data_IF_494550193425
#
_entry.id   IF_494550193425
#
_cell.length_a   1.000
_cell.length_b   1.000
_cell.length_c   1.000
_cell.angle_alpha   90.00
_cell.angle_beta   90.00
_cell.angle_gamma   90.00
#
_symmetry.space_group_name_H-M   'P 1'
#
loop_
_entity.id
_entity.type
_entity.pdbx_description
1 polymer ?
#
# COMPACT_ATOMS: atom_id res chain seq x y z
N UNK A 1 19.09 15.21 -27.65
CA UNK A 1 19.64 14.29 -27.73
C UNK A 1 17.91 13.11 -27.75
N UNK A 2 18.66 12.46 -29.06
CA UNK A 2 17.19 11.27 -29.16
C UNK A 2 17.79 10.19 -28.42
N UNK A 3 17.16 9.17 -28.38
CA UNK A 3 17.29 7.88 -27.09
C UNK A 3 18.40 7.58 -27.96
N UNK A 4 18.97 7.21 -28.53
CA UNK A 4 20.00 6.61 -29.42
C UNK A 4 20.96 7.16 -28.78
N UNK A 5 21.15 8.48 -28.51
CA UNK A 5 22.14 9.35 -28.11
C UNK A 5 22.11 9.42 -26.35
N UNK A 6 21.39 9.39 -25.92
CA UNK A 6 20.72 9.14 -24.64
C UNK A 6 21.64 7.87 -24.26
N UNK A 7 20.84 6.61 -24.56
CA UNK A 7 21.36 5.44 -24.45
C UNK A 7 22.85 5.25 -24.35
N UNK A 8 23.49 6.09 -25.18
CA UNK A 8 25.20 5.76 -25.62
C UNK A 8 26.22 6.35 -24.88
N UNK A 9 25.16 7.64 -24.21
CA UNK A 9 26.27 8.68 -23.13
C UNK A 9 26.15 7.66 -21.75
N UNK A 10 24.79 6.97 -21.48
CA UNK A 10 24.09 6.81 -19.97
C UNK A 10 25.08 5.50 -19.64
N UNK A 11 25.09 4.61 -21.01
CA UNK A 11 26.03 3.46 -20.70
C UNK A 11 27.61 3.36 -21.15
N UNK A 12 27.83 4.51 -21.42
CA UNK A 12 29.28 5.22 -21.48
C UNK A 12 29.79 5.77 -19.97
N UNK A 13 29.10 6.02 -19.44
CA UNK A 13 29.12 6.74 -18.24
C UNK A 13 28.87 5.52 -16.66
N UNK A 14 28.14 4.84 -16.96
CA UNK A 14 27.87 3.56 -16.07
C UNK A 14 28.81 2.35 -16.07
N UNK A 15 28.98 2.06 -17.57
CA UNK A 15 30.00 0.71 -17.73
C UNK A 15 31.47 1.16 -18.07
N UNK A 16 32.06 2.25 -18.67
CA UNK A 16 33.30 2.87 -19.09
C UNK A 16 33.59 2.47 -20.13
N UNK A 17 32.50 1.86 -20.77
CA UNK A 17 33.07 1.78 -22.62
C UNK A 17 31.53 2.06 -23.11
N UNK A 18 31.67 1.54 -24.60
CA UNK A 18 30.61 1.96 -25.37
C UNK A 18 30.15 0.24 -26.11
N UNK A 19 29.16 0.14 -26.27
CA UNK A 19 28.85 -1.75 -26.48
C UNK A 19 29.04 -1.72 -27.52
N UNK A 20 29.99 -2.89 -28.43
CA UNK A 20 30.69 -3.30 -29.37
C UNK A 20 29.40 -4.57 -30.15
N UNK A 21 28.49 -3.81 -30.89
CA UNK A 21 27.51 -4.32 -30.96
C UNK A 21 28.14 -6.13 -32.00
N UNK A 22 29.20 -6.07 -32.71
CA UNK A 22 29.51 -6.98 -33.47
C UNK A 22 30.40 -8.35 -33.02
N UNK A 23 30.10 -8.28 -31.49
CA UNK A 23 30.39 -9.44 -30.57
C UNK A 23 29.25 -9.94 -29.41
N UNK A 24 28.07 -9.43 -29.87
CA UNK A 24 26.21 -10.13 -29.48
C UNK A 24 26.16 -10.71 -30.23
N UNK A 25 25.41 -11.55 -29.47
CA UNK A 25 24.77 -12.86 -30.22
C UNK A 25 23.45 -12.97 -30.52
N UNK A 26 22.80 -12.11 -30.16
CA UNK A 26 21.40 -10.87 -30.30
C UNK A 26 21.44 -9.50 -30.15
N UNK A 27 21.73 -8.98 -31.56
CA UNK A 27 22.07 -7.15 -31.63
C UNK A 27 20.77 -6.61 -31.50
N UNK A 28 19.70 -7.25 -31.87
CA UNK A 28 18.31 -6.59 -32.06
C UNK A 28 18.35 -6.33 -30.24
N UNK A 29 17.73 -7.26 -29.85
CA UNK A 29 17.43 -7.41 -28.72
C UNK A 29 18.37 -6.23 -27.71
N UNK A 30 19.86 -6.48 -27.68
CA UNK A 30 20.30 -5.59 -26.72
C UNK A 30 20.28 -4.35 -27.22
N UNK A 31 20.26 -3.95 -28.70
CA UNK A 31 19.65 -2.63 -28.96
C UNK A 31 18.28 -1.94 -28.26
N UNK A 32 17.24 -2.88 -28.29
CA UNK A 32 16.05 -2.57 -27.50
C UNK A 32 16.61 -1.97 -26.19
N UNK A 33 17.05 -3.22 -25.50
CA UNK A 33 17.06 -3.49 -24.00
C UNK A 33 18.09 -1.69 -23.89
N UNK A 34 19.06 -1.72 -24.54
CA UNK A 34 19.68 -0.67 -24.40
C UNK A 34 19.04 0.84 -24.50
N UNK A 35 18.35 0.77 -25.00
CA UNK A 35 17.70 2.11 -25.63
C UNK A 35 16.68 2.13 -24.85
N UNK A 36 15.93 0.90 -24.40
CA UNK A 36 14.57 1.34 -23.54
C UNK A 36 15.23 1.74 -22.33
N UNK A 37 16.50 1.33 -21.78
CA UNK A 37 16.60 0.85 -20.11
C UNK A 37 17.48 2.28 -20.26
N UNK A 38 18.98 2.58 -20.90
CA UNK A 38 19.83 3.75 -20.93
C UNK A 38 19.12 4.89 -21.73
N UNK A 39 18.89 4.78 -22.83
CA UNK A 39 17.91 5.78 -23.32
C UNK A 39 16.49 6.58 -22.90
N UNK A 40 15.68 5.85 -22.26
CA UNK A 40 14.43 6.24 -21.80
C UNK A 40 14.34 6.76 -20.13
N UNK A 41 14.61 5.13 -19.32
CA UNK A 41 14.19 5.00 -17.93
C UNK A 41 15.13 5.50 -17.22
N UNK A 42 16.88 5.95 -17.45
CA UNK A 42 17.08 6.66 -17.01
C UNK A 42 16.75 7.75 -17.16
N UNK A 43 16.23 8.66 -17.85
CA UNK A 43 15.52 9.80 -18.07
C UNK A 43 14.64 10.36 -17.46
N UNK A 44 13.57 9.49 -16.90
CA UNK A 44 12.27 9.72 -16.93
C UNK A 44 11.90 9.39 -15.11
N UNK A 45 11.45 10.20 -15.30
CA UNK A 45 10.84 10.75 -13.51
C UNK A 45 12.27 11.74 -12.55
N UNK A 46 12.12 11.56 -11.08
CA UNK A 46 12.82 12.63 -10.69
C UNK A 46 14.31 11.65 -9.72
N UNK A 47 14.51 10.30 -10.28
CA UNK A 47 15.21 9.35 -9.30
C UNK A 47 16.89 9.59 -10.08
N UNK A 48 17.78 10.07 -9.33
CA UNK A 48 19.20 10.62 -9.56
C UNK A 48 19.88 8.63 -9.58
N UNK A 49 20.65 8.67 -9.92
CA UNK A 49 21.31 7.50 -10.80
C UNK A 49 22.05 6.64 -10.17
N UNK A 50 22.51 6.92 -8.82
CA UNK A 50 22.92 6.32 -7.38
C UNK A 50 22.00 5.39 -6.89
N UNK A 51 20.43 6.28 -6.69
CA UNK A 51 19.47 5.38 -6.52
C UNK A 51 18.81 4.37 -7.59
N UNK A 52 18.96 5.09 -8.58
CA UNK A 52 18.50 4.42 -10.13
C UNK A 52 19.47 2.55 -9.93
N UNK A 53 21.19 2.59 -9.72
CA UNK A 53 22.09 1.47 -9.17
C UNK A 53 21.38 0.73 -8.79
N UNK A 54 21.35 1.53 -7.19
CA UNK A 54 20.92 0.93 -5.89
C UNK A 54 19.49 -0.02 -5.81
N UNK A 55 18.09 0.23 -6.95
CA UNK A 55 17.63 -0.30 -7.47
C UNK A 55 17.49 -1.00 -7.86
N UNK A 56 18.53 -1.24 -8.68
CA UNK A 56 18.83 -1.93 -9.80
C UNK A 56 19.40 -3.52 -8.92
N UNK A 57 20.60 -2.98 -8.09
CA UNK A 57 21.27 -3.78 -7.82
C UNK A 57 20.31 -5.27 -6.67
N UNK A 58 19.65 -4.32 -6.18
CA UNK A 58 18.42 -4.84 -5.30
C UNK A 58 17.86 -5.89 -5.93
N UNK A 59 17.16 -5.42 -6.92
CA UNK A 59 16.16 -6.15 -8.23
C UNK A 59 16.86 -7.54 -8.27
N UNK A 60 18.42 -7.36 -8.88
CA UNK A 60 19.13 -8.39 -9.72
C UNK A 60 19.51 -9.29 -8.06
N UNK A 61 19.15 -8.67 -6.97
CA UNK A 61 20.11 -9.50 -5.74
C UNK A 61 18.49 -10.40 -5.40
N UNK A 62 17.35 -9.85 -5.72
CA UNK A 62 15.83 -10.84 -5.42
C UNK A 62 15.68 -11.88 -7.05
N UNK A 63 16.07 -11.85 -7.86
CA UNK A 63 15.67 -12.23 -9.11
C UNK A 63 17.24 -13.36 -9.01
N UNK A 64 18.04 -12.97 -8.56
CA UNK A 64 19.44 -14.08 -8.36
C UNK A 64 20.20 -14.27 -10.10
N UNK A 65 20.52 -12.88 -10.71
CA UNK A 65 20.83 -12.80 -11.94
C UNK A 65 22.21 -12.24 -11.80
N UNK A 66 23.25 -13.15 -10.97
CA UNK A 66 24.21 -13.17 -10.93
C UNK A 66 25.10 -12.12 -11.70
N UNK A 67 25.42 -12.50 -13.25
CA UNK A 67 25.91 -11.73 -14.16
C UNK A 67 25.79 -10.44 -14.24
N UNK A 68 24.24 -9.89 -14.17
CA UNK A 68 24.39 -8.48 -14.22
C UNK A 68 24.27 -8.11 -13.31
N UNK A 69 24.52 -8.38 -11.83
CA UNK A 69 24.85 -8.23 -10.68
C UNK A 69 25.78 -7.49 -10.62
N UNK A 70 27.09 -8.42 -11.31
CA UNK A 70 28.41 -8.23 -11.21
C UNK A 70 28.59 -6.93 -12.27
N UNK A 71 27.78 -6.68 -13.22
CA UNK A 71 28.46 -5.59 -14.21
C UNK A 71 27.62 -4.46 -13.49
N UNK A 72 26.42 -4.27 -12.75
CA UNK A 72 25.41 -3.43 -12.21
C UNK A 72 26.71 -2.43 -10.55
N UNK A 73 27.04 -3.50 -9.87
CA UNK A 73 27.67 -3.38 -8.81
C UNK A 73 29.43 -2.84 -9.63
N UNK A 74 29.93 -2.83 -10.49
CA UNK A 74 30.99 -2.15 -10.85
C UNK A 74 30.29 -0.40 -11.55
N UNK A 75 28.45 -0.61 -11.99
CA UNK A 75 27.93 0.22 -12.90
C UNK A 75 27.82 1.62 -11.49
N UNK A 76 27.65 0.83 -10.36
CA UNK A 76 27.01 1.69 -8.92
C UNK A 76 28.70 2.50 -8.84
N UNK A 77 29.63 2.01 -8.30
CA UNK A 77 31.13 1.99 -8.32
C UNK A 77 31.40 3.72 -9.09
N UNK A 78 31.20 3.34 -10.60
CA UNK A 78 31.71 4.14 -11.10
C UNK A 78 31.21 5.49 -11.08
N UNK A 79 30.09 5.43 -11.20
CA UNK A 79 29.14 6.57 -10.52
C UNK A 79 29.50 7.12 -9.23
N UNK A 80 29.70 6.26 -8.59
CA UNK A 80 30.36 6.78 -7.01
C UNK A 80 29.12 6.41 -5.63
N UNK A 81 28.45 5.27 -6.04
CA UNK A 81 27.93 4.62 -5.28
C UNK A 81 29.22 4.00 -4.24
N UNK A 82 29.19 3.83 -2.63
CA UNK A 82 30.28 3.37 -2.07
C UNK A 82 30.21 2.04 -2.21
N UNK A 83 30.92 1.03 -1.75
CA UNK A 83 30.99 -0.23 -1.23
C UNK A 83 30.33 -0.18 0.24
N UNK A 84 30.01 0.47 0.94
CA UNK A 84 28.95 0.67 2.14
C UNK A 84 27.74 0.52 1.66
N UNK A 85 27.36 1.77 0.95
CA UNK A 85 25.97 1.53 0.26
C UNK A 85 25.58 0.41 -0.26
N UNK A 86 26.32 0.11 -1.63
CA UNK A 86 25.90 -1.39 -1.78
C UNK A 86 25.90 -2.46 -1.11
N UNK A 87 26.49 -2.67 0.03
CA UNK A 87 26.12 -4.00 0.83
C UNK A 87 25.16 -3.55 1.35
N UNK A 88 24.67 -2.27 2.15
CA UNK A 88 23.72 -2.22 3.09
C UNK A 88 22.29 -2.29 1.72
N UNK A 89 22.29 -1.96 0.78
CA UNK A 89 21.09 -1.98 -0.18
C UNK A 89 21.02 -3.71 -0.32
N UNK A 90 21.97 -4.42 -0.55
CA UNK A 90 21.80 -5.66 -0.37
C UNK A 90 21.50 -6.25 0.65
N UNK A 91 21.79 -6.10 2.05
CA UNK A 91 21.35 -5.98 3.22
C UNK A 91 19.89 -6.20 3.42
N UNK A 92 19.35 -5.00 2.45
CA UNK A 92 17.39 -4.69 2.24
C UNK A 92 16.93 -6.24 2.13
N UNK A 93 17.77 -6.90 1.17
CA UNK A 93 17.24 -7.93 0.60
C UNK A 93 16.64 -9.39 1.59
N UNK A 94 17.35 -9.62 3.08
CA UNK A 94 17.74 -10.47 3.75
C UNK A 94 15.87 -10.68 4.21
N UNK A 95 15.01 -9.74 4.82
CA UNK A 95 14.23 -10.09 5.40
C UNK A 95 13.41 -10.61 4.29
N UNK A 96 13.25 -10.55 3.20
CA UNK A 96 12.25 -10.58 2.27
C UNK A 96 12.35 -11.37 1.21
N UNK A 97 13.70 -11.72 0.50
CA UNK A 97 14.48 -12.44 -0.35
C UNK A 97 14.81 -13.53 0.32
N UNK A 98 15.52 -13.58 1.87
CA UNK A 98 16.01 -14.97 2.40
C UNK A 98 17.36 -14.76 2.30
N UNK A 99 18.85 -15.60 3.61
CA UNK A 99 19.83 -15.00 3.52
C UNK A 99 20.65 -16.22 2.35
N UNK A 100 20.19 -16.95 1.71
CA UNK A 100 20.93 -17.79 0.60
C UNK A 100 20.63 -16.46 -0.18
N UNK A 101 20.30 -16.04 -0.86
CA UNK A 101 20.22 -15.08 -1.87
C UNK A 101 20.73 -13.93 -2.03
N UNK A 102 20.89 -13.56 -0.89
CA UNK A 102 21.84 -12.46 -0.08
C UNK A 102 23.29 -12.69 0.14
N UNK A 103 23.36 -14.35 0.29
CA UNK A 103 25.12 -14.67 0.29
C UNK A 103 25.43 -14.26 -0.58
N UNK A 104 24.72 -14.94 -1.82
CA UNK A 104 25.09 -14.95 -3.00
C UNK A 104 25.34 -13.71 -3.59
N UNK A 105 24.67 -12.70 -3.74
CA UNK A 105 24.41 -11.58 -4.07
C UNK A 105 25.98 -11.20 -3.52
N UNK A 106 26.09 -11.00 -1.92
CA UNK A 106 27.40 -10.11 -1.16
C UNK A 106 28.70 -11.06 -1.51
N UNK A 107 28.72 -12.18 -2.22
CA UNK A 107 29.55 -12.95 -2.67
C UNK A 107 30.01 -11.95 -4.12
N UNK A 108 29.08 -11.72 -4.87
CA UNK A 108 29.48 -11.60 -6.17
C UNK A 108 29.43 -9.58 -5.83
N UNK A 109 29.12 -8.86 -5.21
CA UNK A 109 29.75 -7.98 -4.85
C UNK A 109 31.48 -6.88 -3.99
N UNK A 110 31.36 -8.13 -2.67
CA UNK A 110 32.52 -8.98 -2.87
C UNK A 110 33.98 -9.26 -3.39
N UNK A 111 33.65 -9.78 -4.99
CA UNK A 111 34.02 -10.22 -5.76
C UNK A 111 34.87 -8.85 -6.59
N UNK A 112 33.47 -8.10 -7.27
CA UNK A 112 34.13 -7.02 -7.46
C UNK A 112 34.62 -6.09 -6.72
N UNK A 113 34.31 -6.02 -5.43
CA UNK A 113 34.97 -5.02 -4.62
C UNK A 113 36.81 -5.14 -4.68
N UNK A 114 36.96 -6.26 -4.19
CA UNK A 114 38.19 -6.74 -4.70
C UNK A 114 39.34 -6.49 -6.11
N UNK A 115 38.25 -6.95 -6.72
CA UNK A 115 38.44 -6.43 -8.41
C UNK A 115 39.04 -5.29 -8.16
N UNK A 116 38.32 -3.96 -8.04
CA UNK A 116 38.04 -2.73 -8.00
C UNK A 116 39.28 -2.28 -6.60
N UNK A 117 39.89 -2.83 -6.29
CA UNK A 117 41.19 -2.55 -4.90
C UNK A 117 40.85 -2.13 -3.52
N UNK A 118 39.07 -2.45 -3.66
CA UNK A 118 38.83 -2.09 -2.11
C UNK A 118 38.89 -2.97 -0.83
N UNK A 119 39.29 -2.52 0.59
CA UNK A 119 39.89 -3.47 1.06
C UNK A 119 38.75 -4.17 2.07
N UNK A 120 38.71 -5.74 2.03
CA UNK A 120 37.89 -6.26 2.93
C UNK A 120 38.13 -6.82 4.42
N UNK A 121 37.29 -7.29 5.06
CA UNK A 121 35.94 -6.33 5.16
C UNK A 121 36.20 -5.08 5.32
N UNK A 122 34.65 -4.53 4.85
CA UNK A 122 34.12 -2.87 4.48
C UNK A 122 33.85 -2.48 6.41
N UNK A 123 34.19 -1.30 6.55
CA UNK A 123 33.86 -1.26 8.35
C UNK A 123 32.47 -1.36 8.55
N UNK A 124 32.60 -1.59 9.71
CA UNK A 124 31.60 -2.30 10.54
C UNK A 124 29.98 -0.83 10.44
N UNK A 125 28.45 -1.07 10.35
CA UNK A 125 27.77 -0.11 10.66
C UNK A 125 27.12 -0.08 11.64
N UNK A 126 27.13 -1.32 11.88
CA UNK A 126 25.68 -1.63 13.14
C UNK A 126 25.94 -0.40 14.54
N UNK A 127 25.21 0.45 14.50
CA UNK A 127 25.02 0.89 15.52
C UNK A 127 24.28 0.63 17.23
N UNK A 128 23.82 -1.13 17.11
CA UNK A 128 23.41 -1.26 17.98
C UNK A 128 23.58 -2.35 19.44
N UNK A 129 23.74 -2.89 20.72
CA UNK A 129 23.95 -3.69 20.72
C UNK A 129 23.27 -5.08 20.95
N UNK A 130 23.35 -6.30 21.18
CA UNK A 130 22.30 -7.36 21.29
C UNK A 130 21.37 -7.69 21.85
N UNK A 131 21.25 -7.06 23.23
CA UNK A 131 20.31 -6.43 24.05
C UNK A 131 19.39 -5.39 23.82
N UNK A 132 19.97 -4.47 22.82
CA UNK A 132 18.93 -3.78 23.07
C UNK A 132 18.18 -3.65 21.57
N UNK A 133 18.04 -4.29 20.72
CA UNK A 133 17.51 -4.86 18.75
C UNK A 133 16.34 -4.94 18.91
N UNK A 134 14.95 -5.20 20.33
CA UNK A 134 14.22 -4.84 20.00
C UNK A 134 14.02 -3.60 20.32
N UNK A 135 14.13 -2.99 21.80
CA UNK A 135 13.69 -1.15 21.81
C UNK A 135 14.05 -0.80 20.73
N UNK A 136 15.56 -0.50 20.02
CA UNK A 136 16.06 0.18 18.81
C UNK A 136 15.29 0.14 17.97
N UNK A 137 14.62 -1.22 17.10
CA UNK A 137 14.20 -1.40 16.24
C UNK A 137 12.46 -0.75 16.25
N UNK A 138 11.97 -0.87 17.54
CA UNK A 138 10.85 -0.14 17.97
C UNK A 138 10.71 1.13 18.00
N UNK A 139 11.88 1.20 18.09
CA UNK A 139 11.82 3.18 17.88
C UNK A 139 11.68 3.57 16.73
N UNK A 140 12.22 2.74 15.71
CA UNK A 140 12.15 3.45 14.09
C UNK A 140 10.26 2.69 13.69
N UNK A 141 10.54 1.11 14.41
CA UNK A 141 9.25 0.87 13.24
C UNK A 141 8.47 1.89 14.04
N UNK A 142 8.22 2.06 15.31
CA UNK A 142 6.65 2.75 15.34
C UNK A 142 6.01 3.76 15.04
N UNK A 143 6.61 4.79 14.63
CA UNK A 143 6.59 6.33 13.47
C UNK A 143 5.78 6.06 12.24
N UNK A 144 6.90 4.53 12.19
CA UNK A 144 6.04 4.46 10.61
C UNK A 144 5.14 3.85 10.26
N UNK A 145 5.16 2.33 10.96
CA UNK A 145 3.82 1.23 10.90
C UNK A 145 3.16 1.35 12.40
N UNK A 146 3.20 2.30 13.50
CA UNK A 146 2.65 1.83 14.96
C UNK A 146 2.61 0.63 15.01
N UNK A 147 1.21 -0.02 15.51
CA UNK A 147 0.99 -1.56 16.05
C UNK A 147 0.48 -2.27 15.16
N UNK A 148 0.43 -2.15 13.81
CA UNK A 148 -0.10 -2.78 12.54
C UNK A 148 0.43 -4.13 12.92
N UNK A 149 1.90 -4.51 12.93
CA UNK A 149 2.39 -5.96 13.22
C UNK A 149 1.57 -6.64 13.75
N UNK A 150 1.66 -6.12 15.04
CA UNK A 150 1.23 -6.69 16.37
C UNK A 150 -0.44 -7.01 15.68
N UNK A 151 -1.33 -6.02 15.58
CA UNK A 151 -1.99 -6.29 15.06
C UNK A 151 -2.90 -7.01 14.61
N UNK A 152 -1.84 -7.36 13.34
CA UNK A 152 -2.08 -8.29 11.81
C UNK A 152 -2.17 -9.98 12.56
N UNK A 153 -0.86 -10.44 13.75
CA UNK A 153 -0.68 -11.07 14.48
C UNK A 153 -1.02 -11.80 15.56
N UNK A 154 -2.10 -10.93 15.93
CA UNK A 154 -2.50 -11.06 17.75
C UNK A 154 -3.26 -12.46 17.40
N UNK A 155 -3.77 -13.23 16.70
CA UNK A 155 -4.70 -14.45 16.40
C UNK A 155 -4.05 -15.31 15.85
N UNK A 156 -2.44 -14.97 16.19
CA UNK A 156 -1.59 -16.10 16.25
C UNK A 156 -1.72 -17.55 17.66
N UNK A 157 -1.21 -18.59 17.80
CA UNK A 157 -1.18 -19.07 18.46
C UNK A 157 -0.28 -18.62 20.19
N UNK A 158 -0.92 -18.32 21.38
CA UNK A 158 0.02 -17.62 22.27
C UNK A 158 1.12 -17.98 22.37
N UNK A 159 2.12 -18.94 22.26
CA UNK A 159 2.96 -19.18 21.50
C UNK A 159 3.99 -18.17 21.08
N UNK A 160 3.50 -18.01 19.62
CA UNK A 160 4.30 -17.56 18.69
C UNK A 160 3.42 -15.63 18.34
N UNK A 161 2.10 -15.69 18.40
CA UNK A 161 1.84 -14.25 18.44
C UNK A 161 2.43 -12.93 19.20
N UNK A 162 3.93 -13.44 19.84
CA UNK A 162 4.52 -12.59 20.51
C UNK A 162 6.02 -12.67 19.73
N UNK A 163 6.03 -14.07 19.13
CA UNK A 163 7.43 -13.93 18.97
C UNK A 163 8.02 -13.64 17.41
N UNK A 164 6.58 -13.67 16.71
CA UNK A 164 6.97 -13.22 15.35
C UNK A 164 7.11 -11.68 15.04
N UNK A 165 5.68 -10.98 15.93
CA UNK A 165 6.25 -9.40 15.62
C UNK A 165 7.70 -8.80 16.69
N UNK A 166 8.11 -10.04 17.60
CA UNK A 166 9.08 -9.53 18.03
C UNK A 166 10.57 -9.65 17.05
N UNK A 167 10.28 -11.14 16.06
CA UNK A 167 11.54 -11.02 14.95
C UNK A 167 11.44 -10.01 14.12
N UNK A 168 10.21 -9.64 13.79
CA UNK A 168 10.28 -8.57 12.90
C UNK A 168 10.95 -7.40 13.02
N UNK A 169 10.37 -7.37 14.57
CA UNK A 169 11.22 -5.83 14.82
C UNK A 169 12.51 -5.99 15.43
N UNK A 170 13.11 -6.86 15.70
CA UNK A 170 14.34 -7.22 16.19
C UNK A 170 15.08 -6.97 14.73
N UNK A 171 14.71 -8.47 13.75
CA UNK A 171 15.78 -8.42 12.77
C UNK A 171 15.72 -7.04 11.74
N UNK A 172 14.31 -6.97 11.14
CA UNK A 172 13.96 -5.65 9.87
C UNK A 172 14.83 -4.49 10.61
N UNK A 173 14.19 -3.81 11.85
CA UNK A 173 14.34 -2.48 12.30
C UNK A 173 15.59 -2.77 13.19
N UNK A 174 15.88 -3.53 14.15
CA UNK A 174 17.18 -3.36 15.23
C UNK A 174 18.36 -3.86 14.00
N UNK A 175 18.40 -5.41 13.80
CA UNK A 175 19.30 -5.15 12.75
C UNK A 175 19.92 -4.66 11.68
N UNK A 176 18.58 -4.32 10.56
CA UNK A 176 18.87 -3.50 9.52
C UNK A 176 18.64 -1.93 9.25
N UNK A 177 17.38 -1.67 9.77
CA UNK A 177 17.30 0.16 9.72
C UNK A 177 18.20 0.45 10.67
N UNK A 178 18.65 0.23 11.85
CA UNK A 178 19.38 0.87 13.00
C UNK A 178 20.98 1.46 12.58
N UNK A 179 21.36 0.96 10.87
CA UNK A 179 22.41 0.35 10.77
C UNK A 179 23.00 1.90 9.84
N UNK A 180 24.12 2.40 10.24
CA UNK A 180 24.60 3.79 8.79
C UNK A 180 24.41 3.09 7.58
N UNK A 181 24.81 4.28 6.91
CA UNK A 181 25.34 4.01 5.27
C UNK A 181 24.14 3.83 4.34
N UNK A 182 22.89 4.09 4.60
CA UNK A 182 21.57 4.14 4.38
C UNK A 182 21.17 4.88 5.17
N UNK A 183 20.11 6.17 4.53
CA UNK A 183 19.34 6.75 5.48
C UNK A 183 17.70 5.75 5.48
N UNK A 184 16.55 6.11 6.79
CA UNK A 184 15.43 5.17 6.42
C UNK A 184 14.72 5.82 4.81
N UNK A 185 14.40 7.32 4.75
CA UNK A 185 14.21 7.37 3.29
C UNK A 185 14.42 6.21 2.25
N UNK A 186 15.56 5.86 2.06
CA UNK A 186 16.59 4.99 0.73
C UNK A 186 16.22 3.84 1.18
N UNK A 187 16.51 3.28 2.48
CA UNK A 187 15.64 2.02 2.85
C UNK A 187 14.33 1.91 2.56
N UNK A 188 13.38 2.67 2.77
CA UNK A 188 12.03 2.36 2.76
C UNK A 188 11.80 2.18 1.19
N UNK A 189 12.50 2.84 0.60
CA UNK A 189 12.69 3.13 -1.01
C UNK A 189 12.76 1.97 -1.73
N UNK A 190 14.11 1.15 -1.46
CA UNK A 190 14.66 -0.14 -1.90
C UNK A 190 13.62 -1.27 -1.14
N UNK A 191 12.69 -1.14 -0.09
CA UNK A 191 12.05 -2.17 0.23
C UNK A 191 10.67 -2.30 -0.25
N UNK A 192 10.21 -1.30 -1.08
CA UNK A 192 8.96 -0.95 -1.68
C UNK A 192 9.60 -1.48 -3.17
N UNK A 193 10.76 -1.31 -3.50
CA UNK A 193 11.39 -1.73 -4.77
C UNK A 193 11.59 -3.23 -4.98
N UNK A 194 11.81 -3.70 -3.92
CA UNK A 194 12.21 -5.23 -3.71
C UNK A 194 10.83 -5.77 -3.12
N UNK A 195 10.09 -5.65 -2.68
CA UNK A 195 8.47 -6.25 -2.72
C UNK A 195 7.76 -6.12 -3.98
N UNK A 196 8.09 -4.68 -4.58
CA UNK A 196 7.69 -4.83 -5.72
C UNK A 196 8.46 -6.22 -6.85
N UNK A 197 9.38 -6.78 -6.87
CA UNK A 197 10.28 -7.61 -7.56
C UNK A 197 10.05 -9.10 -6.89
N UNK A 198 9.51 -9.42 -5.76
CA UNK A 198 8.80 -10.28 -5.17
C UNK A 198 7.71 -10.68 -5.91
N UNK A 199 6.82 -9.81 -6.44
CA UNK A 199 5.23 -9.49 -6.48
C UNK A 199 4.38 -9.78 -5.40
N UNK A 200 5.13 -9.49 -3.86
CA UNK A 200 4.25 -9.32 -2.58
C UNK A 200 3.06 -8.13 -3.35
N UNK A 201 1.76 -8.45 -2.71
CA UNK A 201 0.80 -7.61 -2.43
C UNK A 201 0.39 -6.85 -1.29
N UNK A 202 0.21 -7.40 -0.31
CA UNK A 202 -0.54 -7.53 0.98
C UNK A 202 0.15 -6.92 1.70
N UNK A 203 1.79 -6.27 1.83
CA UNK A 203 2.33 -5.74 1.98
C UNK A 203 3.22 -4.22 1.74
N UNK A 204 3.14 -4.35 0.56
CA UNK A 204 3.40 -3.14 -0.29
C UNK A 204 2.43 -2.02 -0.33
N UNK A 205 1.12 -1.82 0.00
CA UNK A 205 0.70 -0.55 0.73
C UNK A 205 1.04 -0.05 2.12
N UNK A 206 1.54 -0.82 2.93
CA UNK A 206 2.32 -0.21 4.11
C UNK A 206 3.25 -0.20 3.93
N UNK A 207 4.10 0.09 2.94
CA UNK A 207 5.37 0.41 2.65
C UNK A 207 5.54 1.68 1.78
N UNK A 208 4.26 1.90 0.37
CA UNK A 208 4.33 2.66 0.15
C UNK A 208 3.76 3.94 0.96
N UNK A 209 3.19 3.61 2.35
CA UNK A 209 2.21 4.78 3.13
C UNK A 209 3.85 4.80 4.46
N UNK A 210 4.49 4.05 4.47
CA UNK A 210 6.08 3.90 5.11
C UNK A 210 7.04 5.20 4.49
N UNK A 211 7.26 5.33 3.23
CA UNK A 211 7.63 6.19 2.43
C UNK A 211 7.24 7.26 2.25
N UNK A 212 6.13 7.61 2.24
CA UNK A 212 5.33 9.06 2.93
C UNK A 212 5.78 9.58 3.88
N UNK A 213 5.58 8.65 5.26
CA UNK A 213 6.04 9.16 6.53
C UNK A 213 7.43 9.67 6.86
N UNK A 214 8.12 8.85 5.75
CA UNK A 214 9.92 8.78 5.99
C UNK A 214 10.39 9.74 5.16
N UNK A 215 9.48 10.71 4.17
CA UNK A 215 9.46 11.73 3.64
C UNK A 215 10.04 11.61 1.97
N UNK A 216 9.61 9.99 1.32
CA UNK A 216 9.85 9.84 0.16
C UNK A 216 8.40 10.88 -0.50
N UNK A 217 8.38 11.35 -1.66
CA UNK A 217 6.70 11.46 -2.22
C UNK A 217 6.70 10.64 -2.87
N UNK A 218 5.21 10.50 -3.97
CA UNK A 218 4.85 9.96 -4.44
C UNK A 218 5.67 9.66 -6.15
N UNK A 219 6.06 10.74 -6.58
CA UNK A 219 6.65 10.75 -7.77
C UNK A 219 8.37 10.48 -7.68
N UNK A 220 9.01 10.61 -6.83
CA UNK A 220 9.97 9.41 -6.21
C UNK A 220 9.10 7.95 -6.46
N UNK A 221 8.34 7.31 -5.28
CA UNK A 221 8.22 6.38 -5.51
C UNK A 221 7.45 6.10 -7.17
N UNK A 222 7.07 6.52 -8.35
CA UNK A 222 6.41 6.17 -9.54
C UNK A 222 7.70 6.05 -9.87
N UNK A 223 8.81 7.01 -9.96
CA UNK A 223 9.97 7.30 -10.91
C UNK A 223 10.71 5.83 -10.47
N UNK A 224 10.91 5.13 -9.08
CA UNK A 224 11.25 4.01 -8.75
C UNK A 224 10.51 2.67 -9.29
N UNK A 225 8.96 2.83 -9.81
CA UNK A 225 8.76 1.31 -10.63
C UNK A 225 8.58 1.82 -11.63
N UNK A 226 8.71 2.77 -12.88
CA UNK A 226 9.41 3.16 -14.01
C UNK A 226 10.47 2.54 -14.30
N UNK A 227 11.86 3.00 -12.99
CA UNK A 227 13.04 1.95 -12.95
C UNK A 227 12.89 0.46 -13.03
N UNK A 228 12.49 -0.09 -12.36
CA UNK A 228 11.91 -1.35 -12.26
C UNK A 228 11.43 -2.08 -13.56
N UNK A 229 11.01 -1.22 -14.06
CA UNK A 229 9.94 -2.11 -15.34
C UNK A 229 11.35 -3.13 -16.00
N UNK A 230 12.55 -2.75 -16.71
CA UNK A 230 13.17 -3.69 -17.33
C UNK A 230 13.36 -4.91 -16.41
N UNK A 231 13.63 -4.65 -14.40
CA UNK A 231 13.98 -6.03 -14.38
C UNK A 231 12.80 -6.73 -13.67
N UNK A 232 12.03 -6.35 -13.09
CA UNK A 232 10.47 -6.91 -12.93
C UNK A 232 9.23 -7.28 -13.71
N UNK A 233 9.25 -6.31 -15.09
CA UNK A 233 8.16 -6.41 -15.75
C UNK A 233 6.81 -5.18 -15.32
N UNK A 234 6.09 -5.08 -16.57
CA UNK A 234 4.97 -4.43 -16.11
C UNK A 234 3.94 -5.23 -15.68
N UNK A 235 3.90 -5.96 -15.01
CA UNK A 235 2.79 -6.44 -14.33
C UNK A 235 2.69 -6.12 -12.81
N UNK A 236 4.01 -6.28 -12.59
CA UNK A 236 4.62 -6.63 -10.80
C UNK A 236 4.28 -5.08 -10.65
N UNK A 237 5.05 -3.71 -11.57
CA UNK A 237 5.31 -2.39 -11.28
C UNK A 237 3.84 -1.91 -11.49
N UNK A 238 3.11 -2.29 -12.77
CA UNK A 238 1.82 -1.45 -12.82
C UNK A 238 1.01 -1.98 -11.48
N UNK A 239 1.34 -3.21 -10.42
CA UNK A 239 0.07 -3.36 -9.76
C UNK A 239 0.74 -2.34 -8.53
N UNK A 240 2.01 -2.26 -8.30
CA UNK A 240 2.77 -1.13 -7.22
C UNK A 240 2.18 0.36 -7.60
N UNK A 241 2.24 0.95 -9.15
CA UNK A 241 1.91 2.01 -9.62
C UNK A 241 0.09 2.16 -9.37
N UNK A 242 -0.14 1.18 -9.12
CA UNK A 242 -2.00 1.15 -8.84
C UNK A 242 -2.19 1.87 -6.85
N UNK A 243 -1.31 0.93 -6.68
CA UNK A 243 -1.24 1.29 -5.22
C UNK A 243 -0.94 2.14 -4.64
N UNK A 244 0.05 3.05 -5.05
CA UNK A 244 0.82 4.48 -4.89
C UNK A 244 -0.51 5.33 -4.88
N UNK A 245 -1.03 5.18 -6.35
CA UNK A 245 -1.91 5.90 -7.07
C UNK A 245 -3.15 6.48 -6.32
N UNK A 246 -3.45 5.44 -5.77
CA UNK A 246 -4.67 4.94 -4.63
C UNK A 246 -4.33 5.54 -2.85
N UNK A 247 -2.64 5.95 -2.86
CA UNK A 247 -2.79 6.34 -1.30
C UNK A 247 -3.47 7.98 -1.25
N UNK A 248 -3.62 8.50 -2.06
CA UNK A 248 -4.38 9.78 -1.57
C UNK A 248 -6.00 9.65 -1.35
N UNK A 249 -6.04 8.61 -2.63
CA UNK A 249 -8.38 7.95 -2.26
C UNK A 249 -8.16 7.13 -1.30
N UNK A 250 -7.02 6.78 -0.42
CA UNK A 250 -7.25 5.84 0.69
C UNK A 250 -7.59 6.64 2.10
N UNK A 251 -6.47 8.04 1.82
CA UNK A 251 -6.50 8.93 3.40
C UNK A 251 -7.88 10.08 2.83
N UNK A 252 -8.16 10.21 1.81
CA UNK A 252 -9.83 10.38 1.52
C UNK A 252 -11.38 9.44 1.49
N UNK A 253 -10.69 8.20 2.00
CA UNK A 253 -11.30 7.42 2.77
C UNK A 253 -11.75 7.26 4.05
N UNK A 254 -10.52 7.72 4.51
CA UNK A 254 -10.28 7.74 6.41
C UNK A 254 -10.95 9.07 6.81
N UNK A 255 -10.44 10.33 5.93
CA UNK A 255 -11.06 11.26 6.46
C UNK A 255 -12.25 11.77 6.10
N UNK A 256 -12.94 10.78 5.46
CA UNK A 256 -14.90 11.27 5.11
C UNK A 256 -15.97 10.85 5.66
N UNK A 257 -15.21 9.82 7.27
CA UNK A 257 -15.83 9.53 8.14
C UNK A 257 -15.87 10.49 9.14
N UNK A 258 -17.84 11.21 8.79
CA UNK A 258 -17.97 12.05 10.07
C UNK A 258 -17.68 11.63 11.70
N UNK A 259 -17.79 10.44 11.68
CA UNK A 259 -18.56 10.10 12.78
C UNK A 259 -17.65 8.60 12.77
N UNK A 260 -17.06 7.88 14.21
CA UNK A 260 -16.68 6.62 14.06
C UNK A 260 -17.54 5.47 13.37
N UNK A 261 -17.00 4.25 13.02
CA UNK A 261 -18.05 3.13 12.52
C UNK A 261 -19.16 2.50 13.77
N UNK A 262 -18.83 2.54 14.39
CA UNK A 262 -19.62 2.07 15.31
C UNK A 262 -19.62 0.36 15.43
N UNK A 263 -21.35 0.29 15.88
CA UNK A 263 -21.12 -1.47 16.28
C UNK A 263 -21.89 -2.08 15.10
N UNK A 264 -21.66 -3.20 14.64
CA UNK A 264 -22.29 -4.21 13.51
C UNK A 264 -23.87 -4.30 14.31
N UNK A 265 -24.60 -4.14 12.69
CA UNK A 265 -25.98 -4.30 13.23
C UNK A 265 -26.10 -5.37 13.04
N UNK A 266 -27.54 -5.59 13.59
CA UNK A 266 -28.11 -7.30 13.48
C UNK A 266 -27.87 -7.61 11.70
N UNK A 267 -27.82 -9.27 11.97
CA UNK A 267 -28.09 -9.46 10.80
C UNK A 267 -29.29 -9.84 10.50
N UNK A 268 -30.51 -9.76 11.65
CA UNK A 268 -31.93 -10.23 11.46
C UNK A 268 -32.61 -8.69 10.37
N UNK A 269 -32.32 -7.59 10.44
CA UNK A 269 -32.82 -6.09 10.06
C UNK A 269 -31.82 -6.17 8.78
N UNK A 270 -30.86 -7.05 8.59
CA UNK A 270 -29.91 -6.34 7.19
C UNK A 270 -29.87 -7.28 6.42
N UNK A 271 -29.52 -7.51 5.15
CA UNK A 271 -28.60 -8.64 4.11
C UNK A 271 -27.39 -7.74 3.54
N UNK A 272 -26.30 -8.30 4.20
CA UNK A 272 -24.95 -7.84 4.18
C UNK A 272 -24.57 -7.14 5.37
N UNK A 273 -23.24 -6.28 5.35
CA UNK A 273 -23.01 -5.76 6.63
C UNK A 273 -23.32 -4.76 6.90
N UNK A 274 -23.90 -3.47 8.06
CA UNK A 274 -23.90 -2.57 8.45
C UNK A 274 -23.29 -2.19 9.44
N UNK A 275 -22.80 -1.34 9.84
CA UNK A 275 -22.75 -0.41 11.04
C UNK A 275 -23.49 0.36 11.34
N UNK A 276 -24.03 0.67 12.62
CA UNK A 276 -24.55 1.62 13.47
C UNK A 276 -23.59 2.17 14.92
N UNK A 277 -23.50 3.85 14.59
CA UNK A 277 -22.69 4.08 15.59
C UNK A 277 -24.19 5.37 16.20
N UNK A 278 -24.70 5.12 17.76
CA UNK A 278 -25.59 6.22 17.98
C UNK A 278 -24.87 7.36 18.37
N UNK A 279 -24.98 8.48 17.93
CA UNK A 279 -24.48 9.88 17.92
C UNK A 279 -25.19 10.37 19.21
N UNK A 280 -26.53 10.55 19.28
CA UNK A 280 -27.71 10.83 20.29
C UNK A 280 -28.28 10.03 20.09
N UNK A 281 -28.81 9.64 21.67
CA UNK A 281 -29.62 8.69 22.17
C UNK A 281 -30.78 9.05 22.77
N UNK A 282 -31.83 8.70 22.32
CA UNK A 282 -33.29 9.49 22.64
C UNK A 282 -33.14 9.65 24.43
N UNK A 283 -33.44 10.85 24.90
CA UNK A 283 -33.61 10.87 26.21
C UNK A 283 -34.84 12.09 26.75
N UNK A 284 -35.17 12.23 27.92
CA UNK A 284 -36.44 13.40 28.63
C UNK A 284 -36.45 14.54 27.48
N UNK A 285 -35.16 15.07 26.78
CA UNK A 285 -35.61 16.08 26.18
C UNK A 285 -35.45 16.62 24.61
N UNK A 286 -35.48 15.33 24.13
CA UNK A 286 -35.36 14.95 22.57
C UNK A 286 -36.01 13.79 22.71
N UNK A 287 -37.01 14.16 21.36
CA UNK A 287 -38.23 12.91 21.09
C UNK A 287 -37.80 11.68 19.99
N UNK A 288 -36.38 12.17 19.72
CA UNK A 288 -35.79 11.76 18.69
C UNK A 288 -34.31 11.01 18.68
N UNK A 289 -33.72 10.32 18.25
CA UNK A 289 -32.63 9.43 18.08
C UNK A 289 -31.77 9.72 16.61
N UNK A 290 -30.46 10.02 17.02
CA UNK A 290 -29.54 10.13 15.86
C UNK A 290 -28.57 9.32 15.78
N UNK A 291 -28.41 8.46 14.68
CA UNK A 291 -27.09 7.82 14.05
C UNK A 291 -26.72 7.85 13.19
N UNK A 292 -25.49 7.37 12.74
CA UNK A 292 -24.47 7.29 11.91
C UNK A 292 -24.57 6.17 11.18
N UNK A 293 -24.85 5.55 10.21
CA UNK A 293 -24.77 4.56 9.31
C UNK A 293 -24.06 4.03 8.33
N UNK A 294 -23.22 2.98 8.27
CA UNK A 294 -22.09 2.93 7.47
C UNK A 294 -23.30 1.16 6.74
N UNK A 295 -22.97 1.26 5.18
CA UNK A 295 -23.67 0.10 4.63
C UNK A 295 -22.54 -0.13 4.05
N UNK A 296 -21.58 -1.52 4.09
CA UNK A 296 -20.91 -2.14 3.27
C UNK A 296 -21.57 -2.15 1.70
N UNK A 297 -20.45 -2.36 0.63
CA UNK A 297 -21.44 -2.54 -0.89
C UNK A 297 -22.25 -3.42 -0.94
N UNK A 298 -23.39 -3.26 -1.48
CA UNK A 298 -24.55 -4.22 -1.58
C UNK A 298 -25.40 -4.92 -0.43
N UNK A 299 -25.14 -4.10 0.61
CA UNK A 299 -25.60 -3.72 2.00
C UNK A 299 -27.14 -3.30 2.32
N UNK A 300 -27.76 -3.75 2.30
CA UNK A 300 -29.15 -3.15 2.65
C UNK A 300 -29.95 -3.52 3.99
N UNK A 301 -30.74 -2.67 4.33
CA UNK A 301 -32.21 -2.76 5.43
C UNK A 301 -33.15 -3.39 4.78
N UNK A 302 -33.98 -4.41 5.95
CA UNK A 302 -35.45 -4.68 5.36
C UNK A 302 -35.98 -3.54 4.91
N UNK A 303 -36.99 -3.72 4.99
CA UNK A 303 -38.24 -2.93 4.49
C UNK A 303 -38.71 -2.90 6.28
N UNK A 304 -39.46 -1.44 6.17
CA UNK A 304 -39.66 -0.89 7.65
C UNK A 304 -40.61 0.41 7.19
N UNK A 305 -40.79 0.54 8.85
CA UNK A 305 -42.00 1.67 8.99
C UNK A 305 -41.42 2.73 9.83
N UNK A 306 -41.29 3.87 10.20
CA UNK A 306 -41.19 4.84 11.93
C UNK A 306 -42.58 5.61 11.91
N UNK A 307 -43.28 5.04 12.81
CA UNK A 307 -44.05 5.40 13.45
C UNK A 307 -44.44 7.12 13.50
N UNK A 308 -43.01 7.79 13.55
CA UNK A 308 -42.88 8.98 13.74
C UNK A 308 -42.02 10.12 12.36
N UNK A 309 -41.86 9.06 11.38
CA UNK A 309 -41.24 9.17 10.56
C UNK A 309 -39.58 9.51 10.53
N UNK A 310 -38.80 10.10 9.44
CA UNK A 310 -37.27 9.52 10.01
C UNK A 310 -36.87 10.44 8.84
N UNK A 311 -35.65 11.46 9.09
CA UNK A 311 -35.29 12.24 7.78
C UNK A 311 -33.25 11.08 8.09
N UNK A 312 -32.89 11.18 6.34
CA UNK A 312 -31.66 11.00 5.69
C UNK A 312 -30.90 11.77 5.31
N UNK A 313 -29.48 12.25 6.05
CA UNK A 313 -28.81 12.80 5.55
C UNK A 313 -27.74 12.08 5.29
N UNK A 314 -27.40 12.22 3.44
CA UNK A 314 -26.83 11.78 2.86
C UNK A 314 -24.95 12.06 3.34
N UNK A 315 -23.78 11.47 4.05
CA UNK A 315 -22.47 12.12 4.09
C UNK A 315 -21.81 11.49 3.11
N UNK A 316 -21.39 10.15 2.65
CA UNK A 316 -21.39 9.65 1.73
C UNK A 316 -21.40 8.50 0.81
N UNK A 317 -20.87 8.12 -0.01
CA UNK A 317 -20.88 6.79 -0.92
C UNK A 317 -22.16 7.13 -2.02
N UNK A 318 -22.45 5.98 -2.65
CA UNK A 318 -23.69 6.25 -3.25
C UNK A 318 -24.95 4.73 -2.83
N UNK A 319 -25.96 5.34 -2.91
CA UNK A 319 -27.04 3.87 -2.06
C UNK A 319 -28.35 4.65 -2.97
N UNK A 320 -28.86 3.63 -2.38
CA UNK A 320 -30.66 3.65 -2.77
C UNK A 320 -31.52 3.58 -1.45
N UNK A 321 -32.78 4.76 -2.04
CA UNK A 321 -34.04 4.66 -0.98
C UNK A 321 -35.32 4.16 -1.79
N UNK A 322 -35.86 3.78 -1.49
CA UNK A 322 -37.12 3.24 -1.74
C UNK A 322 -38.36 3.15 -1.15
N UNK A 323 -39.60 3.69 -1.05
CA UNK A 323 -40.60 3.25 -0.62
C UNK A 323 -41.15 2.38 -1.76
N UNK A 324 -42.19 1.29 -1.32
CA UNK A 324 -42.90 0.32 -1.28
C UNK A 324 -43.64 1.11 -2.22
N UNK A 325 -43.95 -0.12 -3.45
CA UNK A 325 -44.71 0.21 -4.86
C UNK A 325 -44.36 1.61 -5.72
N UNK A 326 -43.20 2.22 -5.41
CA UNK A 326 -42.06 3.43 -6.06
C UNK A 326 -41.50 2.92 -6.62
N UNK A 327 -40.92 3.55 -7.81
CA UNK A 327 -39.37 3.21 -8.06
C UNK A 327 -38.34 3.56 -7.40
N UNK A 328 -37.01 2.92 -6.98
CA UNK A 328 -36.14 2.95 -5.91
C UNK A 328 -35.59 4.46 -6.62
N UNK A 329 -35.27 5.67 -5.75
CA UNK A 329 -34.24 6.60 -6.20
C UNK A 329 -33.13 6.15 -5.82
N UNK A 330 -31.75 6.90 -6.31
CA UNK A 330 -30.31 6.58 -6.45
C UNK A 330 -30.11 7.89 -5.21
N UNK A 331 -29.06 7.88 -4.57
CA UNK A 331 -28.73 8.75 -3.49
C UNK A 331 -27.63 8.70 -3.42
N UNK A 332 -27.50 10.18 -3.33
CA UNK A 332 -25.46 10.61 -3.70
C UNK A 332 -24.98 11.63 -2.33
N UNK A 333 -23.80 11.98 -1.75
CA UNK A 333 -23.01 12.81 -0.80
C UNK A 333 -24.19 14.19 -1.05
N UNK A 334 -24.57 14.28 0.07
CA UNK A 334 -25.34 15.66 -0.01
C UNK A 334 -26.53 15.97 0.02
N UNK A 335 -27.55 14.55 -0.45
CA UNK A 335 -28.86 14.27 -0.96
C UNK A 335 -29.39 13.95 0.80
N UNK A 336 -30.68 14.94 0.57
CA UNK A 336 -32.06 14.42 1.92
C UNK A 336 -32.86 13.70 1.65
N UNK A 337 -33.34 12.85 2.39
CA UNK A 337 -34.78 12.54 1.86
C UNK A 337 -35.31 12.52 3.70
N UNK A 338 -36.46 12.94 3.32
CA UNK A 338 -37.40 12.99 4.49
C UNK A 338 -38.54 11.86 4.33
N UNK A 339 -38.87 10.91 4.98
CA UNK A 339 -39.95 9.77 5.20
C UNK A 339 -40.60 9.82 6.09
N UNK A 340 -42.01 10.56 5.71
CA UNK A 340 -43.12 10.18 6.49
C UNK A 340 -43.64 9.32 7.61
N UNK A 341 -44.35 9.45 8.57
CA UNK A 341 -45.16 8.55 9.19
C UNK A 341 -45.70 7.36 8.60
N UNK A 342 -45.63 6.25 8.77
CA UNK A 342 -45.67 5.01 8.51
C UNK A 342 -45.32 4.59 6.83
N UNK A 343 -44.67 5.44 6.15
CA UNK A 343 -44.27 5.07 4.88
C UNK A 343 -43.30 3.76 4.65
N UNK A 344 -43.80 2.38 4.13
CA UNK A 344 -42.78 1.74 3.65
C UNK A 344 -41.56 1.92 3.01
N UNK A 345 -40.43 1.46 3.42
CA UNK A 345 -39.36 1.72 2.75
C UNK A 345 -37.96 1.43 3.05
N UNK A 346 -37.16 0.81 2.11
CA UNK A 346 -35.72 0.33 2.64
C UNK A 346 -34.84 1.77 1.77
N UNK A 347 -33.79 1.52 2.60
CA UNK A 347 -32.46 2.12 2.14
C UNK A 347 -31.12 1.06 2.20
N UNK A 348 -30.30 1.73 1.36
CA UNK A 348 -29.09 0.50 1.46
C UNK A 348 -28.07 1.41 0.28
N UNK A 349 -26.60 0.75 0.35
CA UNK A 349 -25.99 0.78 -0.36
C UNK A 349 -26.20 0.30 -2.03
N UNK A 350 -25.36 1.05 -2.85
CA UNK A 350 -24.50 0.42 -4.07
C UNK A 350 -24.38 -0.66 -4.48
N UNK A 351 -24.59 -1.74 -5.52
CA UNK A 351 -24.08 -2.58 -5.52
C UNK A 351 -21.54 -2.61 -5.71
N UNK A 352 -21.52 -1.58 -6.14
CA UNK A 352 -20.23 -1.33 -5.85
C UNK A 352 -19.71 -0.43 -5.34
N UNK A 353 -20.63 -0.02 -4.15
CA UNK A 353 -20.27 1.24 -3.58
C UNK A 353 -20.91 1.49 -1.71
N UNK A 354 -20.02 2.13 -0.90
CA UNK A 354 -20.37 2.19 0.32
C UNK A 354 -21.20 2.82 0.33
N UNK A 355 -22.38 3.01 1.56
CA UNK A 355 -22.99 4.22 1.69
C UNK A 355 -23.43 4.90 3.63
N UNK A 356 -23.22 5.79 2.92
CA UNK A 356 -23.24 6.27 4.51
C UNK A 356 -24.47 7.46 4.85
N UNK A 357 -24.98 8.00 5.89
CA UNK A 357 -26.01 8.99 6.08
C UNK A 357 -25.72 8.59 7.73
N UNK A 358 -26.16 10.19 8.01
CA UNK A 358 -27.20 10.50 9.28
C UNK A 358 -28.61 10.09 9.39
N UNK A 359 -29.23 9.30 10.24
CA UNK A 359 -30.59 9.25 10.38
C UNK A 359 -30.95 9.88 11.47
N UNK A 360 -32.06 10.75 11.28
CA UNK A 360 -32.74 11.29 12.67
C UNK A 360 -34.15 10.77 12.37
N UNK A 361 -33.99 9.73 14.05
CA UNK A 361 -35.67 9.35 13.76
C UNK A 361 -36.67 9.75 14.93
N UNK A 362 -37.48 10.00 14.54
CA UNK A 362 -38.84 10.58 15.48
C UNK A 362 -39.11 9.58 16.47
N UNK A 363 -39.97 9.50 17.43
CA UNK A 363 -40.23 8.43 18.52
C UNK A 363 -41.68 8.58 18.72
N UNK A 364 -42.45 7.79 18.89
CA UNK A 364 -44.02 7.77 19.09
C UNK A 364 -44.35 6.63 19.88
N UNK A 365 -44.96 6.82 21.12
CA UNK A 365 -45.33 5.97 22.37
C UNK A 365 -43.95 4.96 22.54
N UNK A 366 -43.10 5.10 22.70
CA UNK A 366 -41.56 4.72 23.10
C UNK A 366 -41.26 3.39 21.20
N UNK A 367 -42.24 3.54 20.48
CA UNK A 367 -41.62 2.49 19.40
C UNK A 367 -40.81 3.80 18.50
N UNK A 368 -39.85 3.26 18.05
CA UNK A 368 -39.06 4.24 16.62
C UNK A 368 -38.97 3.61 15.37
N UNK A 369 -39.21 2.08 15.32
CA UNK A 369 -39.24 1.28 13.86
C UNK A 369 -39.54 0.37 14.06
N UNK A 370 -40.73 -0.36 12.73
CA UNK A 370 -41.11 -1.41 12.59
C UNK A 370 -40.71 -2.19 11.48
N UNK A 371 -39.92 -3.12 11.88
CA UNK A 371 -39.00 -4.23 10.88
C UNK A 371 -40.28 -5.04 9.96
N UNK A 372 -40.36 -5.33 8.97
CA UNK A 372 -40.66 -5.57 8.00
C UNK A 372 -40.10 -7.18 7.30
N UNK A 373 -40.45 -7.35 6.01
CA UNK A 373 -39.80 -8.66 5.02
C UNK A 373 -38.92 -7.77 4.57
N UNK A 374 -37.59 -8.98 4.65
CA UNK A 374 -36.24 -8.50 3.65
C UNK A 374 -36.29 -7.94 2.27
N UNK A 375 -35.59 -7.13 1.62
CA UNK A 375 -35.67 -7.23 0.29
C UNK A 375 -34.80 -8.32 -0.46
N UNK A 376 -35.87 -8.84 -1.79
CA UNK A 376 -35.17 -9.63 -2.14
C UNK A 376 -33.74 -9.50 -2.88
N UNK A 377 -33.29 -10.44 -3.24
CA UNK A 377 -31.89 -10.28 -4.45
C UNK A 377 -32.55 -9.52 -5.83
N UNK A 378 -33.76 -10.48 -5.90
CA UNK A 378 -34.08 -10.23 -7.64
C UNK A 378 -34.40 -8.46 -7.48
N UNK A 379 -35.08 -8.00 -6.22
CA UNK A 379 -35.65 -6.80 -6.12
C UNK A 379 -34.21 -6.07 -6.01
N UNK A 380 -33.50 -6.03 -5.37
CA UNK A 380 -32.27 -5.28 -5.37
C UNK A 380 -31.12 -5.70 -6.45
N UNK A 381 -30.96 -6.25 -6.83
CA UNK A 381 -30.34 -6.92 -8.36
C UNK A 381 -31.14 -5.75 -9.93
N UNK A 382 -32.09 -5.82 -9.77
CA UNK A 382 -32.79 -5.19 -10.91
C UNK A 382 -32.56 -3.45 -10.90
N UNK A 383 -31.98 -3.29 -9.96
CA UNK A 383 -31.82 -2.42 -9.72
C UNK A 383 -29.93 -1.86 -10.30
N UNK A 384 -29.53 -0.36 -11.76
CA UNK A 384 -29.08 -0.11 -11.79
C UNK A 384 -27.70 0.84 -11.22
#
# INVERSE_FOLDING_TARGET
MDRIELSRNKYQELFGSLPVPDKESDPELMEILRRFIFGEVFYTGNLDDRTREMVTIIALTANQTLPQLKAHTNAALNIGVTPVEIREAIYQCAPFTGFPKVLNAMNVANEVFSERGFVLPLEKQGTVNENERFEKGKEIQYPIYGNVIAENLKDLPANLSQVIPDFLTELCFGDFYTREGLSIQTRELLILCLLTVEGEKQIIKAHATGNLKVGNNKETMLSAMIHLIPYAGFPKTLHTINVIKELDEANNKNESAIFPTGVRASADYFTGTAYVNILIPQDETNGYAVGNVIFEPGCRNNWHTHPAGQILLVTAGRGYYQERSKPARPLYKGDVVIIPSGVEHWHGAAHDSSFVHIAITNIQEGSNVTWLTPVTDEEYNSLK
#
